data_IF_160879114402
#
_entry.id   IF_160879114402
#
_cell.length_a   1.000
_cell.length_b   1.000
_cell.length_c   1.000
_cell.angle_alpha   90.00
_cell.angle_beta   90.00
_cell.angle_gamma   90.00
#
_symmetry.space_group_name_H-M   'P 1'
#
loop_
_entity.id
_entity.type
_entity.pdbx_description
1 polymer ?
#
# COMPACT_ATOMS: atom_id res chain seq x y z
N UNK A 1 8.68 -4.14 18.04
CA UNK A 1 8.79 -2.58 17.48
C UNK A 1 8.25 -2.53 16.08
N UNK A 2 7.68 -1.09 15.84
CA UNK A 2 6.67 -1.49 14.66
C UNK A 2 7.87 -0.59 13.63
N UNK A 3 7.64 -1.17 12.38
CA UNK A 3 8.39 -1.20 11.66
C UNK A 3 7.77 0.34 10.81
N UNK A 4 8.36 0.62 9.49
CA UNK A 4 8.18 1.72 8.85
C UNK A 4 6.95 1.34 8.40
N UNK A 5 5.66 1.52 8.92
CA UNK A 5 4.24 1.32 8.78
C UNK A 5 4.03 2.35 7.88
N UNK A 6 3.11 2.20 6.87
CA UNK A 6 2.50 3.00 5.70
C UNK A 6 1.13 2.32 6.00
N UNK A 7 0.50 3.54 5.97
CA UNK A 7 -0.89 3.57 6.19
C UNK A 7 -1.55 4.88 5.62
N UNK A 8 -2.87 5.23 4.87
CA UNK A 8 -3.64 6.26 4.83
C UNK A 8 -5.33 6.35 4.98
N UNK A 9 -5.76 6.95 4.79
CA UNK A 9 -7.45 7.36 5.11
C UNK A 9 -7.68 7.40 3.32
N UNK A 10 -8.54 6.72 2.62
CA UNK A 10 -9.53 7.47 1.65
C UNK A 10 -11.40 7.47 1.85
N UNK A 11 -11.78 7.84 1.15
CA UNK A 11 -13.63 7.24 0.42
C UNK A 11 -13.39 6.25 -0.57
N UNK A 12 -14.17 5.58 0.14
CA UNK A 12 -14.94 4.19 -0.88
C UNK A 12 -15.84 4.96 -1.97
N UNK A 13 -16.23 4.22 -2.88
CA UNK A 13 -17.15 4.93 -3.85
C UNK A 13 -18.55 5.29 -3.53
N UNK A 14 -19.02 4.48 -2.12
CA UNK A 14 -20.65 4.83 -1.85
C UNK A 14 -20.05 5.64 -0.26
N UNK A 15 -18.99 6.68 -0.78
CA UNK A 15 -18.80 7.37 0.37
C UNK A 15 -18.48 7.30 1.76
N UNK A 16 -17.40 6.04 1.99
CA UNK A 16 -17.81 5.63 3.24
C UNK A 16 -16.13 5.50 3.71
N UNK A 17 -15.72 6.18 4.73
CA UNK A 17 -14.06 6.26 5.19
C UNK A 17 -13.58 4.85 5.24
N UNK A 18 -12.48 4.56 4.63
CA UNK A 18 -11.51 3.84 4.56
C UNK A 18 -10.03 4.09 5.25
N UNK A 19 -9.81 2.91 6.22
CA UNK A 19 -8.74 3.05 6.45
C UNK A 19 -7.59 2.05 6.05
N UNK A 20 -6.30 2.49 4.93
CA UNK A 20 -5.56 1.08 4.47
C UNK A 20 -4.14 0.97 5.49
N UNK A 21 -3.76 -0.06 5.62
CA UNK A 21 -2.47 0.32 6.23
C UNK A 21 -1.82 -0.93 5.27
N UNK A 22 -0.39 -0.91 5.21
CA UNK A 22 0.59 -2.01 4.68
C UNK A 22 1.60 -2.29 5.21
N UNK A 23 1.83 -3.88 5.37
CA UNK A 23 3.02 -4.05 6.11
C UNK A 23 3.81 -4.94 5.37
N UNK A 24 5.32 -4.50 5.58
CA UNK A 24 6.23 -5.06 4.75
C UNK A 24 7.23 -5.99 5.74
N UNK A 25 6.42 -7.37 4.73
CA UNK A 25 6.69 -8.62 4.96
C UNK A 25 7.81 -9.41 4.29
N UNK A 26 9.01 -9.59 4.92
CA UNK A 26 9.88 -10.15 3.76
C UNK A 26 10.24 -9.12 2.44
N UNK A 27 9.37 -9.61 1.73
CA UNK A 27 9.65 -9.15 0.48
C UNK A 27 8.20 -8.66 -0.02
N UNK A 28 7.60 -8.96 0.25
CA UNK A 28 5.87 -8.58 0.04
C UNK A 28 5.42 -7.86 1.10
N UNK A 29 4.25 -7.12 0.25
CA UNK A 29 3.56 -6.09 1.03
C UNK A 29 2.15 -5.89 1.22
N UNK A 30 1.84 -6.25 2.59
CA UNK A 30 0.55 -6.95 2.45
C UNK A 30 -0.48 -5.55 3.04
N UNK A 31 -1.61 -5.83 2.15
CA UNK A 31 -2.55 -4.68 2.82
C UNK A 31 -3.58 -5.19 3.70
N UNK A 32 -4.53 -4.06 4.24
CA UNK A 32 -5.13 -4.12 5.00
C UNK A 32 -5.74 -3.39 4.98
N UNK A 33 -7.35 -3.29 5.21
CA UNK A 33 -7.98 -2.34 5.29
C UNK A 33 -9.48 -2.38 6.60
N UNK A 34 -10.25 -1.26 6.83
CA UNK A 34 -10.84 -1.11 8.31
C UNK A 34 -11.65 -0.05 7.89
N UNK A 35 -13.34 -0.11 7.95
CA UNK A 35 -13.71 0.97 7.60
C UNK A 35 -14.26 1.93 9.03
N UNK A 36 -13.97 1.15 10.37
CA UNK A 36 -14.46 1.89 11.04
C UNK A 36 -12.96 1.59 11.90
N UNK A 37 -12.40 3.03 13.27
CA UNK A 37 -11.77 2.62 14.02
C UNK A 37 -11.48 1.41 14.88
N UNK A 38 -12.58 1.40 15.23
CA UNK A 38 -12.47 -0.14 16.36
C UNK A 38 -13.06 -1.73 15.42
N UNK A 39 -12.99 -1.57 14.30
CA UNK A 39 -13.20 -2.66 13.51
C UNK A 39 -12.11 -3.57 13.19
N UNK A 40 -11.73 -4.59 13.04
CA UNK A 40 -10.87 -5.08 12.99
C UNK A 40 -10.18 -5.37 11.74
N UNK A 41 -8.38 -5.25 11.58
CA UNK A 41 -8.21 -4.94 10.13
C UNK A 41 -8.51 -6.38 9.19
N UNK A 42 -8.80 -5.99 8.42
CA UNK A 42 -8.95 -7.17 7.57
C UNK A 42 -8.02 -7.75 6.15
N UNK A 43 -7.75 -8.22 5.73
CA UNK A 43 -6.43 -8.88 4.62
C UNK A 43 -7.43 -7.92 3.28
N UNK A 44 -6.79 -7.97 2.17
CA UNK A 44 -7.38 -7.55 1.29
C UNK A 44 -6.44 -7.96 0.15
N UNK A 45 -7.09 -9.33 -0.54
CA UNK A 45 -5.85 -9.99 -1.45
C UNK A 45 -6.04 -9.16 -3.00
N UNK A 46 -6.92 -8.39 -2.94
CA UNK A 46 -6.27 -7.66 -4.30
C UNK A 46 -7.07 -6.13 -4.57
N UNK A 47 -5.80 -5.29 -3.71
CA UNK A 47 -6.15 -4.21 -2.96
C UNK A 47 -6.61 -3.40 -4.83
N UNK A 48 -6.76 -2.44 -4.78
CA UNK A 48 -7.05 -1.59 -5.93
C UNK A 48 -6.13 -0.87 -6.86
N UNK A 49 -6.02 -0.38 -8.00
CA UNK A 49 -5.08 0.14 -8.40
C UNK A 49 -4.60 1.82 -7.43
N UNK A 50 -5.07 2.31 -6.88
CA UNK A 50 -5.26 3.47 -6.27
C UNK A 50 -4.58 3.49 -4.69
N UNK A 51 -5.15 1.74 -4.18
CA UNK A 51 -3.42 1.63 -3.13
C UNK A 51 -2.82 1.63 -3.20
N UNK A 52 -2.58 1.24 -4.76
CA UNK A 52 -1.32 0.43 -4.78
C UNK A 52 0.07 1.43 -5.31
N UNK A 53 -0.47 2.44 -6.05
CA UNK A 53 0.10 3.69 -6.56
C UNK A 53 0.27 4.84 -5.17
N UNK A 54 -0.65 4.36 -4.48
CA UNK A 54 -0.65 5.19 -2.81
C UNK A 54 0.74 4.41 -1.82
N UNK A 55 1.06 3.44 -1.98
CA UNK A 55 1.71 2.80 -1.38
C UNK A 55 3.36 3.04 -2.48
N UNK A 56 3.15 3.01 -3.67
CA UNK A 56 4.36 3.65 -4.75
C UNK A 56 4.90 4.68 -4.25
N UNK A 57 3.96 5.71 -4.18
CA UNK A 57 4.27 6.89 -3.52
C UNK A 57 4.92 7.11 -2.28
N UNK A 58 4.60 6.48 -1.07
CA UNK A 58 4.53 6.47 -0.19
C UNK A 58 6.49 5.39 0.05
N UNK A 59 6.42 4.70 -0.98
CA UNK A 59 8.15 3.83 -0.56
C UNK A 59 8.97 5.01 -1.44
N UNK A 60 8.38 5.64 -2.67
CA UNK A 60 9.39 6.52 -3.04
C UNK A 60 10.15 7.42 -2.07
N UNK A 61 8.85 8.37 -1.36
CA UNK A 61 9.65 8.78 -0.16
C UNK A 61 10.14 8.34 0.91
N UNK A 62 10.52 7.03 1.07
CA UNK A 62 10.59 6.58 2.50
C UNK A 62 12.27 6.61 1.41
N UNK A 63 11.85 5.94 0.67
CA UNK A 63 13.68 5.85 -0.01
C UNK A 63 14.76 7.25 -0.04
N UNK A 64 13.92 8.26 -0.74
CA UNK A 64 14.40 8.97 0.04
C UNK A 64 15.05 9.75 1.06
N UNK A 65 14.06 9.33 1.77
CA UNK A 65 14.89 9.92 3.29
C UNK A 65 15.86 8.47 3.85
N UNK A 66 16.15 7.46 3.23
CA UNK A 66 16.61 6.31 3.58
C UNK A 66 16.18 5.26 4.27
N UNK A 67 14.78 5.32 4.81
CA UNK A 67 14.41 4.60 4.89
C UNK A 67 14.07 3.32 4.64
N UNK A 68 13.85 2.87 3.27
CA UNK A 68 13.87 1.88 2.56
C UNK A 68 14.89 1.53 1.56
N UNK A 69 15.14 0.34 1.21
CA UNK A 69 16.02 0.47 0.00
C UNK A 69 15.30 0.43 -1.46
N UNK A 70 16.12 1.39 -2.46
CA UNK A 70 15.84 1.51 -3.75
C UNK A 70 15.42 0.18 -4.57
N UNK A 71 15.40 -0.92 -3.90
CA UNK A 71 14.78 -2.08 -4.62
C UNK A 71 13.60 -2.33 -4.35
N UNK A 72 12.95 -1.78 -3.09
CA UNK A 72 11.41 -1.86 -3.15
C UNK A 72 10.56 -1.14 -3.92
N UNK A 73 10.98 -0.07 -4.33
CA UNK A 73 10.45 0.82 -5.86
C UNK A 73 10.13 -0.06 -7.00
N UNK A 74 11.39 -0.41 -7.05
CA UNK A 74 11.05 -1.68 -7.83
C UNK A 74 10.08 -2.75 -7.91
N UNK A 75 10.27 -3.25 -6.94
CA UNK A 75 9.17 -4.40 -6.78
C UNK A 75 7.54 -4.13 -6.82
N UNK A 76 7.57 -2.85 -5.72
CA UNK A 76 6.18 -2.46 -6.11
C UNK A 76 5.80 -2.03 -7.69
N UNK A 77 6.82 -1.23 -8.15
CA UNK A 77 6.41 -1.39 -9.80
C UNK A 77 5.89 -2.47 -10.42
N UNK A 78 6.54 -3.59 -10.61
CA UNK A 78 6.65 -4.92 -10.64
C UNK A 78 5.39 -5.25 -10.54
N UNK A 79 4.93 -5.42 -9.21
CA UNK A 79 3.59 -5.85 -8.26
C UNK A 79 2.75 -5.23 -9.31
N UNK A 80 2.52 -4.18 -9.71
CA UNK A 80 1.78 -2.88 -10.09
C UNK A 80 1.29 -3.62 -11.92
N UNK A 81 2.43 -3.58 -12.60
CA UNK A 81 2.18 -3.79 -13.77
C UNK A 81 1.75 -5.46 -13.74
N UNK A 82 2.23 -6.83 -13.26
CA UNK A 82 1.72 -7.38 -13.47
C UNK A 82 0.15 -7.99 -12.77
N UNK A 83 -0.71 -6.99 -12.23
CA UNK A 83 -1.91 -6.83 -11.76
C UNK A 83 -2.36 -5.74 -12.67
N UNK A 84 -2.12 -4.95 -13.13
CA UNK A 84 -2.68 -3.88 -13.81
C UNK A 84 -1.68 -3.37 -15.06
N UNK A 85 -2.04 -4.09 -16.02
CA UNK A 85 -1.30 -4.03 -17.04
C UNK A 85 -0.80 -2.66 -18.38
N UNK A 86 -1.66 -2.02 -17.94
CA UNK A 86 -2.29 -1.02 -18.65
C UNK A 86 -1.85 0.14 -17.36
N UNK A 87 -1.10 -0.22 -16.46
CA UNK A 87 -1.21 1.36 -15.54
C UNK A 87 0.56 1.85 -16.11
N UNK A 88 0.55 2.48 -15.95
CA UNK A 88 2.02 3.53 -16.63
C UNK A 88 3.06 3.61 -15.46
N UNK A 89 3.91 2.91 -14.72
CA UNK A 89 4.72 2.80 -14.01
C UNK A 89 5.68 2.04 -13.84
#
# INVERSE_FOLDING_TARGET
>A
MPKAEISWKRTTEDGSPLQVYVQHVGREWRFFSREKRYDQWQTVEEPPLEDWLELLDAVQRRINRRLLRPEEEARVKKSIRERFPDAEV
#
